data_IF_084513780717
#
_entry.id   IF_084513780717
#
_cell.length_a   1.000
_cell.length_b   1.000
_cell.length_c   1.000
_cell.angle_alpha   90.00
_cell.angle_beta   90.00
_cell.angle_gamma   90.00
#
_symmetry.space_group_name_H-M   'P 1'
#
loop_
_entity.id
_entity.type
_entity.pdbx_description
1 polymer ?
#
# COMPACT_ATOMS: atom_id res chain seq x y z
N UNK A 1 35.72 10.72 -25.59
CA UNK A 1 36.41 11.91 -26.41
C UNK A 1 35.74 13.33 -26.13
N UNK A 2 36.43 14.12 -25.52
CA UNK A 2 35.65 15.37 -25.00
C UNK A 2 35.71 16.41 -26.29
N UNK A 3 34.39 16.89 -26.53
CA UNK A 3 34.38 17.69 -27.36
C UNK A 3 35.11 18.91 -27.13
N UNK A 4 35.93 19.74 -28.03
CA UNK A 4 36.59 20.84 -27.08
C UNK A 4 35.22 21.66 -27.41
N UNK A 5 36.01 23.48 -26.40
CA UNK A 5 35.03 24.13 -26.33
C UNK A 5 35.52 25.44 -27.24
N UNK A 6 36.26 25.32 -28.21
CA UNK A 6 36.28 26.07 -29.13
C UNK A 6 36.42 25.37 -30.47
N UNK A 7 36.14 25.70 -31.57
CA UNK A 7 36.16 25.51 -33.05
C UNK A 7 37.65 26.14 -33.14
N UNK A 8 39.14 25.55 -34.25
CA UNK A 8 40.10 26.33 -34.28
C UNK A 8 39.52 27.05 -35.47
N UNK A 9 40.50 27.78 -35.53
CA UNK A 9 40.19 29.22 -36.47
C UNK A 9 40.79 28.64 -38.32
N UNK A 10 39.40 29.03 -38.99
CA UNK A 10 40.01 28.33 -40.07
C UNK A 10 40.05 30.10 -41.10
N UNK A 11 40.82 29.55 -42.48
CA UNK A 11 41.44 30.50 -43.38
C UNK A 11 40.51 31.51 -43.89
N UNK A 12 38.64 31.11 -43.26
CA UNK A 12 37.71 32.02 -43.53
C UNK A 12 37.47 32.89 -42.47
N UNK A 13 37.52 32.33 -41.33
CA UNK A 13 37.60 32.61 -39.57
C UNK A 13 38.60 33.28 -39.09
N UNK A 14 39.41 33.80 -38.75
CA UNK A 14 41.02 33.92 -38.37
C UNK A 14 40.87 33.82 -36.98
N UNK A 15 39.51 34.04 -36.02
CA UNK A 15 39.49 34.38 -34.64
C UNK A 15 38.51 32.94 -34.51
N UNK A 16 38.89 32.69 -32.81
CA UNK A 16 37.95 31.45 -32.21
C UNK A 16 37.00 31.56 -32.05
N UNK A 17 36.08 31.05 -32.55
CA UNK A 17 34.22 30.72 -32.60
C UNK A 17 33.85 29.76 -31.10
N UNK A 18 33.24 30.61 -30.44
CA UNK A 18 32.40 29.52 -29.18
C UNK A 18 31.53 29.22 -29.93
N UNK A 19 31.57 27.35 -29.49
CA UNK A 19 30.87 26.31 -29.89
C UNK A 19 29.38 27.10 -29.95
N UNK A 20 28.75 27.63 -28.91
CA UNK A 20 27.47 28.64 -28.95
C UNK A 20 27.28 29.09 -29.72
N UNK A 21 28.20 30.13 -30.38
CA UNK A 21 27.69 30.92 -31.36
C UNK A 21 27.92 30.01 -32.85
N UNK A 22 28.82 28.85 -33.09
CA UNK A 22 28.32 27.94 -34.03
C UNK A 22 27.28 27.77 -33.95
N UNK A 23 26.74 26.66 -33.19
CA UNK A 23 25.27 26.05 -32.82
C UNK A 23 24.47 26.76 -33.28
N UNK A 24 24.34 28.47 -32.92
CA UNK A 24 23.38 29.46 -33.33
C UNK A 24 23.24 30.16 -34.73
N UNK A 25 24.47 30.17 -34.99
CA UNK A 25 24.87 30.40 -36.94
C UNK A 25 24.28 29.13 -38.01
N UNK A 26 24.12 28.14 -37.13
CA UNK A 26 23.59 26.55 -38.26
C UNK A 26 22.38 27.19 -38.37
N UNK A 27 21.97 27.20 -39.60
CA UNK A 27 20.08 27.80 -39.86
C UNK A 27 19.16 26.59 -39.64
N UNK A 28 18.78 26.56 -38.38
CA UNK A 28 17.64 25.60 -37.68
C UNK A 28 17.08 24.46 -38.74
N UNK A 29 17.20 23.70 -38.94
CA UNK A 29 16.36 22.67 -39.71
C UNK A 29 14.76 23.26 -39.78
N UNK A 30 14.29 23.66 -40.78
CA UNK A 30 12.75 23.68 -40.59
C UNK A 30 12.39 22.51 -40.66
N UNK A 31 12.13 21.76 -39.48
CA UNK A 31 10.73 20.60 -40.53
C UNK A 31 9.31 21.04 -40.53
N UNK A 32 9.69 21.07 -42.12
CA UNK A 32 8.51 21.26 -42.69
C UNK A 32 7.88 19.90 -42.11
N UNK A 33 6.46 20.85 -41.49
CA UNK A 33 5.21 19.46 -41.27
C UNK A 33 4.42 19.06 -42.23
N UNK A 34 4.82 18.03 -42.59
CA UNK A 34 4.59 17.39 -44.07
C UNK A 34 3.57 16.56 -43.50
N UNK A 35 2.93 16.43 -42.45
CA UNK A 35 1.90 15.74 -42.11
C UNK A 35 2.18 14.02 -41.78
N UNK A 36 3.16 13.75 -42.48
CA UNK A 36 4.08 12.70 -42.29
C UNK A 36 4.65 12.26 -41.33
N UNK A 37 3.55 11.74 -40.38
CA UNK A 37 4.18 11.74 -38.82
C UNK A 37 3.13 12.16 -37.69
N UNK A 38 2.07 12.45 -37.97
CA UNK A 38 0.67 13.17 -37.31
C UNK A 38 0.77 11.56 -36.75
N UNK A 39 0.20 11.40 -35.52
CA UNK A 39 -0.15 10.11 -34.92
C UNK A 39 -1.34 9.98 -35.48
N UNK A 40 -1.58 8.78 -36.42
CA UNK A 40 -3.14 8.38 -36.78
C UNK A 40 -4.17 8.39 -35.35
N UNK A 41 -5.08 9.06 -36.18
CA UNK A 41 -6.26 9.15 -35.40
C UNK A 41 -7.53 8.49 -35.54
N UNK A 42 -8.33 7.32 -34.88
CA UNK A 42 -9.36 7.10 -34.76
C UNK A 42 -10.44 7.98 -35.01
N UNK A 43 -11.53 7.44 -35.86
CA UNK A 43 -12.39 8.39 -35.86
C UNK A 43 -12.84 9.05 -34.91
N UNK A 44 -13.00 8.70 -33.55
CA UNK A 44 -13.31 9.68 -32.47
C UNK A 44 -12.36 10.47 -31.81
N UNK A 45 -11.35 10.26 -32.57
CA UNK A 45 -10.53 11.92 -32.19
C UNK A 45 -9.31 11.59 -31.70
N UNK A 46 -9.32 10.16 -30.99
CA UNK A 46 -7.95 9.32 -29.97
C UNK A 46 -7.05 8.95 -31.07
N UNK A 47 -5.74 9.49 -30.48
CA UNK A 47 -4.46 8.86 -31.13
C UNK A 47 -4.49 7.24 -30.88
N UNK A 48 -4.46 6.51 -32.13
CA UNK A 48 -4.23 4.79 -32.38
C UNK A 48 -2.76 4.47 -31.37
N UNK A 49 -1.67 5.25 -30.93
CA UNK A 49 -0.51 5.45 -30.24
C UNK A 49 -1.33 5.02 -28.97
N UNK A 50 -2.25 6.18 -28.55
CA UNK A 50 -2.63 6.23 -27.26
C UNK A 50 -3.38 4.56 -26.75
N UNK A 51 -4.22 4.09 -27.50
CA UNK A 51 -4.98 2.92 -27.61
C UNK A 51 -4.08 1.68 -27.25
N UNK A 52 -3.02 1.46 -28.38
CA UNK A 52 -2.39 0.53 -28.70
C UNK A 52 -0.54 0.63 -27.48
N UNK A 53 -0.67 2.02 -26.86
CA UNK A 53 0.43 2.64 -25.96
C UNK A 53 0.73 1.16 -24.68
N UNK A 54 1.75 0.32 -24.84
CA UNK A 54 2.00 -0.54 -23.78
C UNK A 54 2.28 0.43 -21.84
N UNK A 55 1.65 0.35 -21.51
CA UNK A 55 1.67 0.98 -20.08
C UNK A 55 3.04 0.82 -19.26
N UNK A 56 3.81 1.95 -19.13
CA UNK A 56 5.10 1.66 -18.11
C UNK A 56 4.80 0.80 -16.90
N UNK A 57 5.76 0.06 -16.38
CA UNK A 57 5.81 -1.20 -15.52
C UNK A 57 5.53 -0.09 -13.99
N UNK A 58 5.95 1.31 -13.97
CA UNK A 58 6.08 2.13 -13.07
C UNK A 58 4.51 2.29 -12.94
N UNK A 59 3.83 2.70 -13.93
CA UNK A 59 2.06 3.34 -13.87
C UNK A 59 1.49 2.04 -13.52
N UNK A 60 1.81 0.95 -14.33
CA UNK A 60 1.14 -0.33 -13.69
C UNK A 60 1.18 -0.79 -12.23
N UNK A 61 2.38 -0.78 -11.75
CA UNK A 61 3.25 -0.34 -10.44
C UNK A 61 2.32 0.25 -9.54
N UNK A 62 1.71 1.85 -10.20
CA UNK A 62 1.43 2.90 -9.48
C UNK A 62 -0.58 1.96 -8.75
N UNK A 63 -0.76 0.96 -10.03
CA UNK A 63 -2.47 0.67 -9.99
C UNK A 63 -2.18 -0.08 -8.89
N UNK A 64 -1.37 -0.82 -8.29
CA UNK A 64 -1.85 -1.90 -7.42
C UNK A 64 -2.53 -1.15 -5.82
N UNK A 65 -3.50 -1.50 -5.36
CA UNK A 65 -4.01 -1.11 -4.40
C UNK A 65 -3.56 -0.57 -2.94
N UNK A 66 -2.08 -1.53 -3.15
CA UNK A 66 -1.53 -1.31 -1.91
C UNK A 66 -0.70 -0.07 -1.61
N UNK A 67 0.25 -0.16 -3.04
CA UNK A 67 0.86 1.04 -3.39
C UNK A 67 0.32 2.34 -3.81
N UNK A 68 -0.40 2.05 -4.25
CA UNK A 68 -1.60 3.39 -4.71
C UNK A 68 -1.81 4.28 -3.31
N UNK A 69 -2.53 3.12 -2.16
CA UNK A 69 -2.92 3.85 -1.06
C UNK A 69 -1.48 4.05 -0.32
N UNK A 70 -0.42 4.00 -0.32
CA UNK A 70 0.67 4.40 0.73
C UNK A 70 1.25 5.52 -0.62
N UNK A 71 1.28 5.34 -1.74
CA UNK A 71 1.46 6.88 -2.59
C UNK A 71 0.42 8.13 -2.11
N UNK A 72 -0.68 7.66 -1.62
CA UNK A 72 -2.08 8.79 -1.43
C UNK A 72 -1.40 9.32 -0.33
N UNK A 73 -1.59 8.23 0.63
CA UNK A 73 -0.68 8.90 2.29
C UNK A 73 0.62 9.64 2.06
N UNK A 74 1.47 9.20 1.59
CA UNK A 74 2.62 10.39 1.29
C UNK A 74 2.35 11.56 0.78
N UNK A 75 1.22 11.89 -0.48
CA UNK A 75 1.47 13.16 -1.13
C UNK A 75 0.27 13.83 0.27
N UNK A 76 -0.59 13.26 0.61
CA UNK A 76 -1.66 13.73 1.62
C UNK A 76 -0.92 14.41 3.23
N UNK A 77 0.10 13.78 3.39
CA UNK A 77 0.94 13.83 4.50
C UNK A 77 2.29 14.34 4.69
N UNK A 78 2.65 14.71 3.54
CA UNK A 78 4.35 14.77 2.80
C UNK A 78 4.62 16.29 4.13
N UNK A 79 3.85 17.08 4.70
CA UNK A 79 3.86 18.17 5.31
C UNK A 79 3.93 17.93 6.47
N UNK A 80 3.03 16.95 6.96
CA UNK A 80 2.12 16.62 8.36
C UNK A 80 2.95 15.41 9.31
N UNK A 81 3.60 14.74 8.43
CA UNK A 81 4.19 13.54 9.18
C UNK A 81 5.70 14.13 9.30
N UNK A 82 6.31 13.34 10.45
CA UNK A 82 7.71 13.76 11.08
C UNK A 82 8.42 12.71 9.85
N UNK A 83 9.85 13.45 9.76
CA UNK A 83 10.25 12.39 8.27
C UNK A 83 10.90 11.52 8.94
N UNK A 84 10.66 10.85 9.77
CA UNK A 84 10.66 9.15 10.37
C UNK A 84 9.40 8.47 9.91
N UNK A 85 8.56 8.78 9.83
CA UNK A 85 7.19 8.28 9.90
C UNK A 85 7.13 8.72 8.18
N UNK A 86 7.52 9.47 7.22
CA UNK A 86 7.91 9.48 5.43
C UNK A 86 8.59 8.40 5.30
N UNK A 87 10.14 7.82 5.88
CA UNK A 87 10.81 7.33 6.04
C UNK A 87 10.32 5.65 6.17
N UNK A 88 9.31 5.74 7.01
CA UNK A 88 8.68 4.43 7.16
C UNK A 88 7.75 4.14 5.90
N UNK A 89 6.86 5.15 5.12
CA UNK A 89 6.11 4.65 4.37
C UNK A 89 7.04 4.52 3.33
N UNK A 90 8.29 5.35 2.74
CA UNK A 90 9.05 4.86 2.16
C UNK A 90 9.88 3.52 2.01
N UNK A 91 9.84 2.97 3.10
CA UNK A 91 10.41 1.72 3.20
C UNK A 91 9.19 0.32 2.99
N UNK A 92 7.98 0.94 2.93
CA UNK A 92 6.82 0.16 2.76
C UNK A 92 6.20 0.18 0.96
N UNK A 93 6.74 1.21 0.50
CA UNK A 93 6.81 1.44 -0.80
C UNK A 93 7.76 0.42 -1.79
N UNK A 94 9.18 0.83 -1.43
CA UNK A 94 9.71 -0.33 -1.33
C UNK A 94 9.78 -1.91 -1.07
N UNK A 95 9.28 -2.44 0.24
CA UNK A 95 8.86 -3.69 0.27
C UNK A 95 7.35 -4.16 -0.56
N UNK A 96 6.53 -2.88 -0.96
CA UNK A 96 5.70 -3.51 -1.95
C UNK A 96 6.01 -3.04 -3.07
N UNK A 97 7.10 -2.82 -3.61
CA UNK A 97 7.70 -3.07 -5.11
C UNK A 97 8.77 -4.05 -4.94
N UNK A 98 9.63 -4.45 -3.60
CA UNK A 98 10.93 -5.59 -4.06
C UNK A 98 10.11 -7.09 -4.33
N UNK A 99 8.74 -7.40 -4.21
CA UNK A 99 8.25 -8.53 -4.45
C UNK A 99 7.90 -8.51 -5.75
N UNK A 100 9.20 -8.86 -6.62
CA UNK A 100 8.66 -8.89 -8.20
C UNK A 100 7.86 -10.61 -8.51
N UNK A 101 8.48 -11.31 -7.33
CA UNK A 101 7.77 -12.89 -7.36
C UNK A 101 6.41 -12.64 -7.06
N UNK A 102 6.16 -11.97 -6.10
CA UNK A 102 4.52 -11.67 -5.80
C UNK A 102 3.80 -10.71 -6.86
N UNK A 103 4.37 -9.93 -7.68
CA UNK A 103 3.68 -9.27 -8.88
C UNK A 103 3.56 -10.68 -9.89
N UNK A 104 4.63 -11.38 -9.98
CA UNK A 104 4.50 -12.97 -11.12
C UNK A 104 4.03 -13.58 -10.23
N UNK A 105 3.94 -13.53 -8.79
CA UNK A 105 2.94 -15.82 -8.67
C UNK A 105 1.14 -15.39 -9.08
N UNK A 106 0.98 -14.31 -9.02
CA UNK A 106 -0.37 -14.38 -9.69
C UNK A 106 -0.57 -14.45 -11.13
N UNK A 107 0.77 -14.15 -12.19
CA UNK A 107 0.71 -14.25 -13.28
C UNK A 107 1.70 -15.16 -14.14
N UNK A 108 1.90 -16.12 -13.37
CA UNK A 108 2.56 -17.20 -14.07
C UNK A 108 1.72 -18.48 -12.93
N UNK A 109 0.70 -18.67 -13.90
CA UNK A 109 -0.41 -19.64 -14.16
C UNK A 109 0.35 -20.04 -15.65
N UNK A 110 1.47 -20.67 -15.74
CA UNK A 110 1.60 -21.47 -16.94
C UNK A 110 0.82 -20.92 -18.69
N UNK A 111 1.77 -20.56 -18.93
CA UNK A 111 1.85 -21.12 -20.81
C UNK A 111 3.08 -20.97 -21.65
N UNK A 112 3.85 -22.30 -21.79
CA UNK A 112 5.01 -22.58 -22.54
C UNK A 112 6.13 -22.58 -21.57
N UNK A 113 6.60 -23.68 -21.41
CA UNK A 113 7.70 -24.25 -21.42
C UNK A 113 8.24 -24.43 -19.59
N UNK A 114 7.33 -25.83 -19.04
CA UNK A 114 8.18 -26.59 -18.21
C UNK A 114 7.40 -27.94 -18.80
N UNK A 115 8.00 -28.75 -19.15
CA UNK A 115 7.91 -30.07 -18.85
C UNK A 115 6.17 -31.10 -19.14
N UNK A 116 6.05 -31.98 -19.64
CA UNK A 116 5.20 -32.73 -19.88
C UNK A 116 5.63 -34.07 -18.66
N UNK A 117 5.72 -33.85 -17.59
CA UNK A 117 5.86 -35.01 -16.81
C UNK A 117 4.65 -34.95 -15.75
N UNK A 118 3.92 -35.71 -15.70
CA UNK A 118 2.81 -35.48 -13.94
C UNK A 118 2.51 -34.05 -13.45
N UNK A 119 1.96 -33.58 -14.33
CA UNK A 119 0.57 -32.54 -13.43
C UNK A 119 -0.15 -33.39 -12.75
N UNK A 120 -0.19 -34.01 -11.85
CA UNK A 120 -1.40 -34.65 -11.58
C UNK A 120 -2.85 -33.97 -11.83
N UNK A 121 -3.44 -34.49 -12.50
CA UNK A 121 -4.92 -34.08 -13.01
C UNK A 121 -5.55 -33.82 -11.44
N UNK A 122 -5.57 -32.61 -10.92
CA UNK A 122 -6.43 -31.88 -10.03
C UNK A 122 -7.53 -33.43 -9.90
N UNK A 123 -7.61 -34.05 -8.71
CA UNK A 123 -8.42 -34.93 -8.12
C UNK A 123 -10.15 -34.01 -8.02
N UNK A 124 -10.83 -34.81 -9.60
CA UNK A 124 -12.49 -34.02 -9.58
C UNK A 124 -12.72 -34.34 -8.05
N UNK A 125 -13.65 -33.67 -7.57
CA UNK A 125 -14.21 -33.38 -6.11
C UNK A 125 -14.81 -34.71 -6.02
N UNK A 126 -15.01 -35.80 -4.82
CA UNK A 126 -15.98 -37.37 -4.98
C UNK A 126 -17.25 -36.36 -4.88
N UNK A 127 -18.31 -36.80 -4.86
CA UNK A 127 -19.66 -36.83 -4.94
C UNK A 127 -19.86 -36.04 -3.40
N UNK A 128 -19.38 -37.11 -2.70
CA UNK A 128 -19.86 -36.59 -1.17
C UNK A 128 -18.86 -34.63 -1.00
N UNK A 129 -17.71 -34.90 -1.31
CA UNK A 129 -16.79 -33.36 -1.22
C UNK A 129 -17.93 -32.33 -2.16
N UNK A 130 -18.10 -32.68 -3.43
CA UNK A 130 -19.14 -32.00 -4.21
C UNK A 130 -20.32 -31.21 -2.98
N UNK A 131 -21.27 -32.60 -2.69
CA UNK A 131 -22.36 -31.97 -2.01
C UNK A 131 -21.84 -30.91 -0.60
N UNK A 132 -20.80 -31.56 0.17
CA UNK A 132 -20.23 -30.25 1.15
C UNK A 132 -20.34 -29.45 0.72
N UNK A 133 -19.66 -28.80 -0.20
CA UNK A 133 -19.40 -27.86 -1.27
C UNK A 133 -20.46 -26.97 -1.48
N UNK A 134 -21.72 -27.51 -1.91
CA UNK A 134 -22.79 -27.46 -2.57
C UNK A 134 -23.16 -26.79 -1.23
N UNK A 135 -23.52 -27.55 -0.07
CA UNK A 135 -24.19 -27.03 1.17
C UNK A 135 -23.61 -25.92 2.10
N UNK A 136 -22.06 -25.84 1.47
CA UNK A 136 -21.70 -24.61 2.29
C UNK A 136 -21.95 -23.52 1.33
N UNK A 137 -22.32 -23.43 -0.06
CA UNK A 137 -22.30 -22.68 -1.03
C UNK A 137 -23.72 -22.25 -0.92
N UNK A 138 -24.47 -22.58 -0.40
CA UNK A 138 -25.96 -22.95 -0.13
C UNK A 138 -25.82 -21.82 1.81
N UNK A 139 -25.36 -22.08 2.27
CA UNK A 139 -25.08 -21.68 3.81
C UNK A 139 -24.76 -19.97 3.38
N UNK A 140 -23.89 -19.68 2.55
CA UNK A 140 -23.51 -18.51 2.38
C UNK A 140 -24.23 -17.76 1.49
N UNK A 141 -24.81 -18.05 0.69
CA UNK A 141 -25.96 -17.83 -0.28
C UNK A 141 -27.36 -17.27 -0.07
N UNK A 142 -27.32 -17.27 1.20
CA UNK A 142 -28.81 -16.93 1.79
C UNK A 142 -28.40 -15.43 1.99
N UNK A 143 -29.50 -14.57 2.27
CA UNK A 143 -29.37 -13.42 2.40
C UNK A 143 -28.99 -13.60 4.06
N UNK A 144 -27.78 -12.52 4.19
CA UNK A 144 -27.33 -12.28 5.62
C UNK A 144 -28.14 -11.51 6.34
N UNK A 145 -28.04 -12.10 8.02
CA UNK A 145 -29.56 -11.44 8.64
C UNK A 145 -28.98 -10.28 9.01
N UNK A 146 -29.92 -9.33 8.73
CA UNK A 146 -29.78 -8.01 9.03
C UNK A 146 -29.86 -8.04 11.11
N UNK A 147 -28.74 -7.43 11.63
CA UNK A 147 -29.08 -6.94 12.67
C UNK A 147 -29.52 -5.80 12.36
N UNK A 148 -30.60 -5.31 12.51
CA UNK A 148 -30.27 -3.98 13.10
C UNK A 148 -30.45 -3.40 14.28
N UNK A 149 -29.74 -2.39 14.78
CA UNK A 149 -29.10 -2.07 16.14
C UNK A 149 -30.39 -2.35 16.40
N UNK A 150 -30.39 -2.21 18.10
CA UNK A 150 -32.17 -1.95 18.96
C UNK A 150 -31.86 -0.37 18.77
N UNK A 151 -32.83 0.19 19.08
CA UNK A 151 -33.39 1.35 18.57
C UNK A 151 -32.57 2.27 19.77
N UNK A 152 -32.06 3.31 19.42
CA UNK A 152 -31.51 4.15 20.89
C UNK A 152 -32.43 4.57 21.74
N UNK A 153 -32.54 3.73 22.60
CA UNK A 153 -33.66 4.41 23.75
C UNK A 153 -33.16 5.55 24.22
N UNK A 154 -33.25 7.07 23.45
CA UNK A 154 -33.21 8.16 24.07
C UNK A 154 -33.70 8.16 25.71
N UNK A 155 -33.18 8.31 26.70
CA UNK A 155 -34.28 8.27 27.89
C UNK A 155 -34.60 9.74 27.92
N UNK A 156 -35.51 9.98 28.81
CA UNK A 156 -35.94 11.14 29.11
C UNK A 156 -34.95 12.29 29.42
N UNK A 157 -34.77 13.14 28.95
CA UNK A 157 -34.33 14.34 29.06
C UNK A 157 -33.84 15.25 30.38
N UNK A 158 -32.51 14.92 30.22
CA UNK A 158 -32.20 15.84 32.20
C UNK A 158 -32.09 16.95 31.96
N UNK A 159 -32.29 17.86 33.33
CA UNK A 159 -32.18 18.51 33.43
C UNK A 159 -30.66 19.20 33.47
N UNK A 160 -30.38 20.63 32.98
CA UNK A 160 -28.90 21.15 32.85
C UNK A 160 -28.22 20.94 34.35
N UNK A 161 -29.10 21.03 35.75
CA UNK A 161 -27.76 20.94 36.87
C UNK A 161 -27.50 19.85 37.08
N UNK A 162 -28.51 18.81 36.56
CA UNK A 162 -27.35 17.17 36.27
C UNK A 162 -26.82 16.88 35.96
N UNK A 163 -26.44 17.55 34.09
CA UNK A 163 -25.45 17.38 33.34
C UNK A 163 -24.23 18.25 33.89
N UNK A 164 -24.17 19.37 34.52
CA UNK A 164 -23.18 19.98 34.85
C UNK A 164 -21.67 19.26 35.35
N UNK A 165 -22.14 18.71 36.11
CA UNK A 165 -20.67 17.46 36.34
C UNK A 165 -20.06 17.23 35.55
N UNK A 166 -21.09 16.50 34.62
CA UNK A 166 -20.94 15.39 33.65
C UNK A 166 -20.23 16.50 32.53
N UNK A 167 -20.16 17.30 32.25
CA UNK A 167 -19.72 18.43 31.13
C UNK A 167 -18.58 18.95 31.74
N UNK A 168 -18.20 19.45 32.98
CA UNK A 168 -16.95 19.64 33.29
C UNK A 168 -15.81 18.18 33.43
N UNK A 169 -16.58 17.63 33.91
CA UNK A 169 -16.21 16.30 33.55
C UNK A 169 -14.61 16.11 31.85
N UNK A 170 -15.87 16.56 31.02
CA UNK A 170 -15.82 16.52 29.47
C UNK A 170 -14.97 17.01 29.05
N UNK A 171 -14.93 18.67 29.77
CA UNK A 171 -14.53 20.12 29.50
C UNK A 171 -12.63 19.71 29.61
N UNK A 172 -12.67 18.94 30.70
CA UNK A 172 -11.19 18.65 31.12
C UNK A 172 -10.37 17.82 30.06
N UNK A 173 -9.24 18.58 29.79
CA UNK A 173 -8.33 17.52 28.05
C UNK A 173 -7.39 16.71 29.44
N UNK A 174 -7.66 15.53 28.83
CA UNK A 174 -6.90 14.14 29.88
C UNK A 174 -5.41 14.95 29.61
N UNK A 175 -4.49 15.33 30.53
CA UNK A 175 -3.54 14.69 30.58
C UNK A 175 -2.08 14.48 29.94
N UNK A 176 -2.61 13.15 29.44
CA UNK A 176 -2.10 12.08 29.00
C UNK A 176 -2.52 11.64 27.33
N UNK A 177 -2.07 11.69 26.49
CA UNK A 177 -2.48 11.22 24.86
C UNK A 177 -3.00 9.70 24.93
N UNK A 178 -4.60 9.55 25.13
CA UNK A 178 -5.34 8.48 25.13
C UNK A 178 -5.31 7.76 23.87
N UNK A 179 -4.72 7.01 22.90
CA UNK A 179 -4.71 6.79 21.60
C UNK A 179 -6.04 5.91 21.39
N UNK A 180 -6.77 5.58 22.47
CA UNK A 180 -7.96 4.96 21.91
C UNK A 180 -9.10 5.03 23.49
N UNK A 181 -10.26 5.24 22.90
CA UNK A 181 -11.01 5.51 24.16
C UNK A 181 -11.06 4.87 24.91
N UNK A 182 -10.40 4.49 26.34
CA UNK A 182 -11.38 3.33 26.87
C UNK A 182 -13.07 3.12 27.20
N UNK A 183 -13.18 1.88 27.42
CA UNK A 183 -14.89 1.67 27.40
C UNK A 183 -15.05 1.95 28.58
N UNK A 184 -16.27 2.21 28.91
CA UNK A 184 -17.01 2.70 30.20
C UNK A 184 -17.27 1.89 30.70
N UNK A 185 -17.55 0.54 30.31
CA UNK A 185 -18.43 -0.77 30.74
C UNK A 185 -18.08 -1.36 31.76
N UNK A 186 -18.64 -1.88 32.31
CA UNK A 186 -17.87 -2.53 33.71
C UNK A 186 -17.50 -3.70 33.49
N UNK A 187 -17.59 -4.52 32.56
CA UNK A 187 -16.90 -5.70 31.90
C UNK A 187 -15.38 -5.49 31.39
N UNK A 188 -14.57 -3.90 30.54
CA UNK A 188 -14.10 -3.67 30.28
C UNK A 188 -12.50 -3.65 31.23
N UNK A 189 -12.54 -3.35 32.50
CA UNK A 189 -11.81 -3.34 33.41
C UNK A 189 -12.17 -3.85 34.72
N UNK A 190 -12.73 -5.31 34.83
CA UNK A 190 -13.05 -6.14 35.78
C UNK A 190 -11.36 -6.88 35.87
N UNK A 191 -10.56 -6.66 36.95
CA UNK A 191 -9.56 -6.76 36.79
C UNK A 191 -9.06 -8.80 37.30
N UNK A 192 -10.48 -8.72 37.59
CA UNK A 192 -10.06 -10.96 37.81
C UNK A 192 -11.10 -11.41 36.50
N UNK A 193 -11.40 -10.38 35.25
CA UNK A 193 -11.82 -11.13 34.14
C UNK A 193 -10.59 -11.34 33.18
N UNK A 194 -9.76 -12.11 32.98
CA UNK A 194 -8.54 -12.69 32.27
C UNK A 194 -9.49 -12.85 30.83
N UNK A 195 -8.91 -12.09 29.51
CA UNK A 195 -8.97 -12.70 28.47
C UNK A 195 -9.17 -14.25 28.26
N UNK A 196 -10.14 -14.73 27.53
CA UNK A 196 -10.31 -15.74 27.15
C UNK A 196 -9.56 -16.61 26.54
N UNK A 197 -8.76 -16.10 25.80
CA UNK A 197 -7.16 -16.71 25.35
C UNK A 197 -6.33 -16.74 26.44
N UNK A 198 -6.37 -16.16 27.29
CA UNK A 198 -5.10 -15.97 28.32
C UNK A 198 -5.19 -16.74 28.85
N UNK A 199 -6.62 -17.75 29.66
CA UNK A 199 -6.97 -18.78 30.44
C UNK A 199 -6.50 -20.48 29.80
N UNK A 200 -5.92 -19.88 28.12
CA UNK A 200 -5.62 -21.07 27.40
C UNK A 200 -4.04 -21.04 27.06
N UNK A 201 -3.37 -19.83 27.49
CA UNK A 201 -2.12 -19.57 27.17
C UNK A 201 -1.08 -20.57 27.69
N UNK A 202 -0.23 -21.40 27.17
CA UNK A 202 0.76 -21.93 27.64
C UNK A 202 2.05 -21.46 27.37
N UNK A 203 2.90 -21.55 28.39
CA UNK A 203 4.02 -20.60 28.45
C UNK A 203 5.53 -21.24 27.34
N UNK A 204 5.68 -20.82 26.20
CA UNK A 204 6.90 -21.20 25.80
C UNK A 204 7.85 -21.50 26.47
N UNK A 205 8.94 -22.05 25.98
CA UNK A 205 9.94 -22.63 26.63
C UNK A 205 10.99 -21.70 26.23
N UNK A 206 10.93 -20.74 25.75
CA UNK A 206 11.96 -19.42 26.33
C UNK A 206 11.52 -18.43 26.97
N UNK A 207 10.52 -18.80 27.57
CA UNK A 207 9.92 -17.98 29.24
C UNK A 207 9.87 -18.59 30.15
N UNK A 208 10.07 -19.70 29.86
CA UNK A 208 10.23 -20.59 31.05
C UNK A 208 12.17 -20.90 31.55
N UNK A 209 12.46 -20.49 30.10
CA UNK A 209 14.04 -20.11 30.45
C UNK A 209 14.43 -19.07 31.08
N UNK A 210 13.87 -17.89 30.70
CA UNK A 210 13.98 -16.42 31.06
C UNK A 210 13.67 -16.41 32.58
N UNK A 211 12.76 -17.12 33.12
CA UNK A 211 11.71 -16.99 34.29
C UNK A 211 12.50 -17.98 35.39
N UNK A 212 13.28 -18.83 34.98
CA UNK A 212 14.83 -19.65 35.74
C UNK A 212 15.25 -18.75 36.48
N UNK A 213 15.77 -18.92 37.83
CA UNK A 213 16.56 -17.64 38.46
C UNK A 213 18.07 -17.99 37.78
N UNK A 214 18.51 -17.24 37.48
CA UNK A 214 20.10 -17.04 37.34
C UNK A 214 21.06 -17.25 38.13
N UNK A 215 21.98 -18.52 38.74
CA UNK A 215 22.51 -18.58 39.65
C UNK A 215 23.53 -17.32 39.60
N UNK A 216 23.69 -16.25 40.59
CA UNK A 216 24.83 -15.33 40.70
C UNK A 216 26.02 -16.31 41.25
N UNK A 217 27.22 -16.25 40.18
CA UNK A 217 28.75 -17.46 41.24
C UNK A 217 28.95 -16.26 41.93
N UNK A 218 29.05 -16.65 43.56
CA UNK A 218 29.58 -16.36 44.24
C UNK A 218 31.32 -16.22 44.40
N UNK A 219 31.62 -15.23 43.76
CA UNK A 219 33.16 -14.88 43.95
C UNK A 219 33.80 -15.30 45.26
N UNK A 220 34.23 -16.12 45.76
CA UNK A 220 35.11 -16.30 46.74
C UNK A 220 36.55 -15.89 46.48
#
# INVERSE_FOLDING_TARGET
MVKPKYDPPTNTFPYKISRRLNILSIPRKYIIDTGEGMPAINPRGIRKSALNGQISDRVNDAAWPYLRRFLIIKRMYKHRFSPERMERIDRMIEAANATCYSKLANCVLDLKKQDTKEVKKKKGWSESEWKKHMDYISQIAGPRRDFKPPPIKRGIGKPLEQLLPRINEICHFPEFKIYRRLSKEEWYRNPEKVAPGALKYVISDRVKKLAAPRVIPQHY
#
